data_IF_427113528833
#
_entry.id   IF_427113528833
#
_cell.length_a   1.000
_cell.length_b   1.000
_cell.length_c   1.000
_cell.angle_alpha   90.00
_cell.angle_beta   90.00
_cell.angle_gamma   90.00
#
_symmetry.space_group_name_H-M   'P 1'
#
loop_
_entity.id
_entity.type
_entity.pdbx_description
1 polymer ?
#
# COMPACT_ATOMS: atom_id res chain seq x y z
N UNK A 1 -5.22 -53.88 -3.83
CA UNK A 1 -6.34 -52.76 -4.30
C UNK A 1 -6.95 -52.00 -3.06
N UNK A 2 -6.54 -51.03 -2.92
CA UNK A 2 -6.71 -50.19 -1.88
C UNK A 2 -7.39 -48.69 -2.63
N UNK A 3 -8.73 -48.53 -1.76
CA UNK A 3 -9.84 -47.37 -1.90
C UNK A 3 -9.40 -46.15 -1.42
N UNK A 4 -9.34 -45.34 -1.40
CA UNK A 4 -8.81 -44.15 -0.75
C UNK A 4 -10.44 -43.51 0.14
N UNK A 5 -10.25 -43.34 1.14
CA UNK A 5 -11.43 -43.02 1.97
C UNK A 5 -11.51 -41.42 1.80
N UNK A 6 -12.86 -41.19 1.88
CA UNK A 6 -13.42 -39.88 2.05
C UNK A 6 -13.63 -39.32 3.13
N UNK A 7 -12.27 -37.99 2.74
CA UNK A 7 -12.14 -36.95 3.79
C UNK A 7 -13.51 -35.72 3.89
N UNK A 8 -13.79 -36.24 4.80
CA UNK A 8 -15.61 -35.17 5.01
C UNK A 8 -15.21 -34.03 5.33
N UNK A 9 -14.79 -32.94 4.57
CA UNK A 9 -14.59 -31.28 5.50
C UNK A 9 -16.04 -31.08 6.04
N UNK A 10 -16.18 -31.23 7.58
CA UNK A 10 -16.85 -30.26 8.08
C UNK A 10 -17.12 -29.22 8.00
N UNK A 11 -17.97 -29.03 7.04
CA UNK A 11 -18.00 -27.40 6.96
C UNK A 11 -18.50 -26.12 8.60
N UNK A 12 -18.67 -27.10 9.72
CA UNK A 12 -18.42 -26.45 10.87
C UNK A 12 -17.39 -26.22 11.20
N UNK A 13 -16.50 -26.89 11.25
CA UNK A 13 -15.14 -26.62 11.47
C UNK A 13 -14.28 -25.67 10.79
N UNK A 14 -14.39 -25.56 9.49
CA UNK A 14 -14.34 -24.17 8.31
C UNK A 14 -14.81 -22.90 8.96
N UNK A 15 -16.36 -22.79 9.17
CA UNK A 15 -17.03 -22.08 10.10
C UNK A 15 -16.21 -21.46 11.65
N UNK A 16 -15.95 -22.60 12.69
CA UNK A 16 -15.44 -22.34 13.49
C UNK A 16 -13.53 -21.51 13.74
N UNK A 17 -12.86 -22.15 12.68
CA UNK A 17 -11.58 -21.62 12.23
C UNK A 17 -11.68 -20.29 11.89
N UNK A 18 -13.21 -19.44 11.57
CA UNK A 18 -13.20 -18.21 11.00
C UNK A 18 -13.80 -17.32 11.91
N UNK A 19 -14.29 -18.04 12.91
CA UNK A 19 -14.90 -16.98 14.10
C UNK A 19 -13.95 -16.86 14.76
N UNK A 20 -12.74 -17.87 15.15
CA UNK A 20 -11.23 -18.05 15.98
C UNK A 20 -10.45 -16.85 14.97
N UNK A 21 -10.26 -16.31 13.68
CA UNK A 21 -9.31 -16.05 13.01
C UNK A 21 -9.82 -14.60 12.88
N UNK A 22 -11.73 -14.55 12.58
CA UNK A 22 -11.74 -12.92 13.16
C UNK A 22 -11.60 -12.40 14.34
N UNK A 23 -11.72 -13.41 15.55
CA UNK A 23 -11.87 -12.55 16.97
C UNK A 23 -10.72 -12.52 17.09
N UNK A 24 -9.20 -13.11 16.84
CA UNK A 24 -7.90 -13.18 16.90
C UNK A 24 -7.40 -11.79 15.89
N UNK A 25 -8.03 -11.20 14.77
CA UNK A 25 -7.74 -10.01 13.93
C UNK A 25 -8.09 -8.92 14.81
N UNK A 26 -9.74 -9.20 15.45
CA UNK A 26 -9.99 -7.97 16.18
C UNK A 26 -9.22 -7.77 17.26
N UNK A 27 -8.79 -8.64 17.95
CA UNK A 27 -8.08 -8.47 19.37
C UNK A 27 -6.50 -8.00 18.90
N UNK A 28 -5.58 -8.50 17.86
CA UNK A 28 -4.46 -8.00 17.43
C UNK A 28 -4.84 -6.73 17.02
N UNK A 29 -6.18 -6.12 15.98
CA UNK A 29 -6.37 -4.80 15.72
C UNK A 29 -6.59 -4.00 16.58
N UNK A 30 -7.13 -4.18 17.95
CA UNK A 30 -7.53 -3.57 19.35
C UNK A 30 -6.13 -3.48 19.64
N UNK A 31 -5.30 -4.41 19.98
CA UNK A 31 -4.05 -4.61 20.55
C UNK A 31 -2.96 -3.37 19.57
N UNK A 32 -3.07 -3.67 18.43
CA UNK A 32 -2.42 -2.61 17.93
C UNK A 32 -2.95 -0.68 18.17
N UNK A 33 -4.28 -0.48 17.91
CA UNK A 33 -4.81 0.63 18.53
C UNK A 33 -4.26 0.84 19.79
N UNK A 34 -4.39 0.11 20.83
CA UNK A 34 -3.72 0.29 22.60
C UNK A 34 -2.31 0.36 22.22
N UNK A 35 -1.80 0.36 21.18
CA UNK A 35 -0.10 0.45 21.06
C UNK A 35 0.06 1.68 20.28
N UNK A 36 -1.18 2.29 20.24
CA UNK A 36 -1.00 3.90 19.64
C UNK A 36 -0.82 4.61 20.72
N UNK A 37 0.41 5.01 21.12
CA UNK A 37 0.88 5.91 22.04
C UNK A 37 0.55 7.53 21.96
N UNK A 38 -0.55 7.81 23.70
CA UNK A 38 -1.14 9.02 23.17
C UNK A 38 -0.56 10.51 22.58
N UNK A 39 1.14 10.55 22.92
CA UNK A 39 1.92 11.75 22.36
C UNK A 39 1.79 11.76 21.05
N UNK A 40 0.77 10.77 19.92
CA UNK A 40 1.25 11.04 18.59
C UNK A 40 -0.07 11.76 18.04
N UNK A 41 -1.17 12.17 19.29
CA UNK A 41 -2.01 13.12 19.26
C UNK A 41 -2.34 14.93 19.26
N UNK A 42 -0.92 15.07 20.43
CA UNK A 42 -0.43 16.27 20.33
C UNK A 42 0.46 17.39 19.53
N UNK A 43 -0.43 17.32 18.11
CA UNK A 43 0.37 18.32 17.56
C UNK A 43 -0.53 19.71 17.82
N UNK A 44 0.11 21.08 18.13
CA UNK A 44 -0.57 21.89 18.37
C UNK A 44 -0.71 22.33 17.42
N UNK A 45 -2.11 22.83 17.19
CA UNK A 45 -2.61 23.42 15.63
C UNK A 45 -1.78 25.07 15.99
N UNK A 46 -0.43 24.99 16.06
CA UNK A 46 -0.25 26.82 16.22
C UNK A 46 0.30 27.10 15.00
N UNK A 47 0.89 26.42 14.01
CA UNK A 47 1.67 27.22 13.22
C UNK A 47 0.71 27.84 12.04
N UNK A 48 -0.68 27.98 12.38
CA UNK A 48 -1.19 29.43 11.56
C UNK A 48 -1.40 30.36 12.62
N UNK A 49 -1.31 30.83 13.49
CA UNK A 49 -1.78 31.94 14.01
C UNK A 49 0.15 32.57 14.84
N UNK A 50 0.67 32.88 13.60
CA UNK A 50 2.14 33.86 13.68
C UNK A 50 1.57 35.07 12.92
N UNK A 51 1.28 36.88 13.64
CA UNK A 51 1.14 37.21 12.84
C UNK A 51 1.98 37.84 11.93
N UNK A 52 1.39 38.40 10.24
CA UNK A 52 2.18 38.71 9.67
C UNK A 52 2.83 40.04 9.51
N UNK A 53 3.17 40.83 10.86
CA UNK A 53 3.65 42.11 10.73
C UNK A 53 4.66 42.08 11.87
N UNK A 54 6.00 42.34 11.70
CA UNK A 54 6.98 42.57 12.91
C UNK A 54 7.41 43.92 12.52
N UNK A 55 6.72 45.10 13.98
CA UNK A 55 6.94 45.84 13.86
C UNK A 55 8.49 46.37 14.04
N UNK A 56 8.85 46.94 13.21
CA UNK A 56 10.18 48.11 13.31
C UNK A 56 10.12 49.00 13.91
N UNK A 57 9.86 48.66 15.01
CA UNK A 57 10.49 50.16 15.93
C UNK A 57 10.01 49.56 17.64
N UNK A 58 11.07 49.78 18.26
CA UNK A 58 10.91 50.11 19.85
C UNK A 58 11.74 48.72 20.86
N UNK A 59 12.66 49.31 21.47
CA UNK A 59 13.05 48.48 22.67
C UNK A 59 12.26 47.25 23.32
N UNK A 60 12.74 46.20 22.84
CA UNK A 60 12.44 45.11 23.28
C UNK A 60 13.00 45.15 25.32
N UNK A 61 11.78 44.83 26.01
CA UNK A 61 11.92 45.07 27.45
C UNK A 61 12.76 43.66 27.36
N UNK A 62 13.84 44.07 27.97
CA UNK A 62 14.99 42.57 27.81
C UNK A 62 13.92 42.00 29.26
N UNK A 63 13.68 40.88 28.55
CA UNK A 63 12.30 39.99 29.75
C UNK A 63 13.98 38.63 30.64
N UNK A 64 14.52 39.24 31.46
CA UNK A 64 15.00 38.82 32.24
C UNK A 64 14.18 37.24 33.01
N UNK A 65 14.18 36.78 32.08
CA UNK A 65 13.81 34.82 32.53
C UNK A 65 14.02 34.48 31.15
N UNK A 66 15.63 33.79 31.78
CA UNK A 66 16.43 32.83 31.23
C UNK A 66 15.59 31.21 32.12
N UNK A 67 14.19 31.11 31.52
CA UNK A 67 13.83 29.61 31.59
C UNK A 67 14.26 28.85 30.47
N UNK A 68 15.52 28.70 30.12
CA UNK A 68 16.84 27.75 29.63
C UNK A 68 15.20 26.83 29.46
N UNK A 69 15.07 26.23 28.15
CA UNK A 69 13.86 25.45 27.95
C UNK A 69 14.53 24.40 28.52
N UNK A 70 14.02 23.47 29.80
CA UNK A 70 14.66 22.36 30.27
C UNK A 70 15.20 21.04 29.17
N UNK A 71 16.27 21.35 29.01
CA UNK A 71 17.19 20.53 28.17
C UNK A 71 16.87 19.30 28.86
N UNK A 72 16.06 18.40 27.68
CA UNK A 72 15.70 17.09 28.01
C UNK A 72 17.30 16.21 27.58
N UNK A 73 16.80 15.61 28.80
CA UNK A 73 18.09 14.32 29.41
C UNK A 73 18.64 14.18 27.66
N UNK A 74 20.38 14.02 27.51
CA UNK A 74 20.75 13.87 26.65
C UNK A 74 20.62 12.29 25.74
N UNK A 75 20.37 11.59 27.34
CA UNK A 75 20.37 9.80 27.09
C UNK A 75 18.89 9.88 26.46
N UNK A 76 18.08 10.63 27.21
CA UNK A 76 16.57 10.59 26.39
C UNK A 76 16.25 11.17 25.47
N UNK A 77 17.14 11.83 24.67
CA UNK A 77 16.94 12.27 23.13
C UNK A 77 17.77 11.36 22.63
N UNK A 78 18.77 10.25 22.62
CA UNK A 78 19.47 9.61 22.47
C UNK A 78 18.19 8.54 22.01
N UNK A 79 17.78 7.92 23.42
CA UNK A 79 17.03 6.93 22.98
C UNK A 79 15.51 7.39 22.62
N UNK A 80 15.05 8.50 21.81
CA UNK A 80 13.79 8.85 21.71
C UNK A 80 14.23 8.89 19.73
N UNK A 81 15.83 8.96 19.50
CA UNK A 81 15.88 9.57 17.85
C UNK A 81 16.27 7.91 17.80
N UNK A 82 16.59 7.12 18.76
CA UNK A 82 16.65 4.94 18.53
C UNK A 82 15.18 4.60 17.88
N UNK A 83 14.80 4.89 18.84
CA UNK A 83 13.49 4.82 18.70
C UNK A 83 12.79 4.96 16.90
N UNK A 84 12.49 6.22 16.98
CA UNK A 84 11.97 6.93 15.48
C UNK A 84 12.60 6.23 14.43
N UNK A 85 14.39 6.12 14.67
CA UNK A 85 15.36 5.72 13.48
C UNK A 85 14.20 3.77 13.67
N UNK A 86 14.35 3.35 14.57
CA UNK A 86 13.80 1.64 14.46
C UNK A 86 12.67 1.82 13.49
N UNK A 87 11.12 2.54 14.19
CA UNK A 87 10.03 2.62 13.36
C UNK A 87 9.90 3.15 12.16
N UNK A 88 10.92 3.96 11.78
CA UNK A 88 11.17 4.29 10.19
C UNK A 88 11.72 3.54 9.37
N UNK A 89 12.92 2.43 10.45
CA UNK A 89 13.13 1.74 9.45
C UNK A 89 12.28 0.49 9.09
N UNK A 90 11.57 -0.06 10.28
CA UNK A 90 10.93 -1.20 10.51
C UNK A 90 9.46 -0.14 9.22
N UNK A 91 8.81 0.87 9.04
CA UNK A 91 7.68 1.42 7.95
C UNK A 91 8.35 1.26 6.63
N UNK A 92 9.89 1.16 6.59
CA UNK A 92 10.50 1.37 4.96
C UNK A 92 10.42 -0.29 4.54
N UNK A 93 10.62 -1.42 5.58
CA UNK A 93 10.43 -2.49 5.44
C UNK A 93 9.16 -3.13 5.22
N UNK A 94 8.08 -2.40 5.48
CA UNK A 94 6.68 -2.70 5.71
C UNK A 94 6.32 -2.56 4.25
N UNK A 95 6.83 -1.20 3.68
CA UNK A 95 6.90 -0.56 2.26
C UNK A 95 6.91 -1.31 1.13
N UNK A 96 8.41 -2.05 1.58
CA UNK A 96 9.75 -2.69 0.93
C UNK A 96 8.72 -4.11 0.41
N UNK A 97 8.29 -4.71 1.57
CA UNK A 97 7.41 -6.15 1.59
C UNK A 97 5.91 -6.06 0.40
N UNK A 98 5.18 -5.09 1.18
CA UNK A 98 4.16 -4.43 0.07
C UNK A 98 4.18 -4.49 -0.95
N UNK A 99 5.38 -3.98 -1.29
CA UNK A 99 5.77 -3.55 -2.80
C UNK A 99 5.85 -4.83 -3.80
N UNK A 100 6.71 -5.22 -3.08
CA UNK A 100 7.39 -6.79 -3.72
C UNK A 100 6.00 -7.83 -3.93
N UNK A 101 4.95 -7.63 -3.03
CA UNK A 101 3.85 -8.17 -2.78
C UNK A 101 2.49 -7.81 -4.15
N UNK A 102 2.82 -6.09 -4.63
CA UNK A 102 2.35 -6.23 -5.66
C UNK A 102 2.63 -6.22 -7.15
N UNK A 103 4.33 -6.58 -6.29
CA UNK A 103 4.54 -7.10 -7.78
C UNK A 103 4.17 -8.55 -8.39
N UNK A 104 3.86 -9.32 -7.30
CA UNK A 104 3.84 -10.47 -7.33
C UNK A 104 2.30 -10.51 -8.09
N UNK A 105 1.11 -9.62 -7.44
CA UNK A 105 0.38 -9.66 -8.22
C UNK A 105 -0.08 -8.79 -9.15
N UNK A 106 0.71 -8.11 -9.82
CA UNK A 106 1.13 -7.44 -11.03
C UNK A 106 1.31 -8.63 -12.28
N UNK A 107 1.96 -9.82 -11.84
CA UNK A 107 2.71 -10.74 -12.75
C UNK A 107 1.25 -11.87 -12.72
N UNK A 108 0.61 -11.89 -11.49
CA UNK A 108 -0.81 -13.24 -11.55
C UNK A 108 -1.54 -12.17 -12.48
N UNK A 109 -1.78 -10.98 -12.59
CA UNK A 109 -2.94 -10.55 -13.24
C UNK A 109 -2.45 -10.31 -15.01
N UNK A 110 -1.43 -10.48 -15.27
CA UNK A 110 -0.76 -10.30 -16.45
C UNK A 110 -1.10 -12.04 -16.98
N UNK A 111 -0.62 -12.73 -15.92
CA UNK A 111 -0.79 -14.28 -16.82
C UNK A 111 -2.36 -14.25 -16.58
N UNK A 112 -3.31 -14.00 -15.76
CA UNK A 112 -4.87 -14.25 -15.83
C UNK A 112 -5.06 -13.17 -17.32
N UNK A 113 -4.54 -12.18 -17.60
CA UNK A 113 -5.32 -11.82 -19.04
C UNK A 113 -4.71 -12.60 -20.09
N UNK A 114 -3.75 -13.39 -20.39
CA UNK A 114 -3.10 -14.06 -21.03
C UNK A 114 -4.02 -15.82 -21.00
N UNK A 115 -4.14 -15.67 -19.99
CA UNK A 115 -5.29 -16.76 -20.09
C UNK A 115 -6.31 -16.85 -20.23
N UNK A 116 -7.09 -15.84 -20.92
CA UNK A 116 -8.46 -15.10 -21.29
C UNK A 116 -8.35 -15.40 -22.79
N UNK A 117 -7.19 -15.18 -23.56
CA UNK A 117 -6.47 -15.16 -24.95
C UNK A 117 -7.38 -16.43 -25.63
N UNK A 118 -7.03 -17.47 -24.82
CA UNK A 118 -7.45 -18.61 -25.31
C UNK A 118 -8.77 -19.02 -25.85
N UNK A 119 -9.29 -18.83 -24.47
CA UNK A 119 -10.74 -19.40 -24.86
C UNK A 119 -11.47 -18.61 -25.63
N UNK A 120 -11.22 -16.80 -25.55
CA UNK A 120 -11.96 -15.65 -26.71
C UNK A 120 -11.41 -16.49 -27.80
N UNK A 121 -10.39 -16.90 -28.37
CA UNK A 121 -10.22 -17.33 -29.85
C UNK A 121 -11.28 -18.30 -29.87
N UNK A 122 -11.02 -19.55 -28.95
CA UNK A 122 -12.21 -20.45 -28.84
C UNK A 122 -13.36 -20.10 -29.59
N UNK A 123 -14.29 -19.37 -28.41
CA UNK A 123 -15.61 -18.80 -28.58
C UNK A 123 -15.53 -18.65 -29.68
N UNK A 124 -14.94 -17.52 -30.53
CA UNK A 124 -15.01 -16.78 -31.32
C UNK A 124 -14.85 -17.63 -32.64
N UNK A 125 -13.71 -18.53 -32.94
CA UNK A 125 -13.82 -19.44 -33.87
C UNK A 125 -15.07 -20.62 -33.87
N UNK A 126 -16.01 -20.48 -32.79
CA UNK A 126 -17.08 -21.10 -32.75
C UNK A 126 -17.96 -20.67 -33.28
N UNK A 127 -18.23 -19.14 -33.27
CA UNK A 127 -19.22 -18.15 -33.68
C UNK A 127 -19.08 -18.17 -35.19
N UNK A 128 -17.73 -18.47 -35.79
CA UNK A 128 -17.51 -17.57 -37.31
C UNK A 128 -17.90 -19.52 -37.77
N UNK A 129 -17.40 -20.13 -37.67
CA UNK A 129 -17.65 -21.54 -37.96
C UNK A 129 -19.53 -21.54 -37.73
N UNK A 130 -19.91 -21.39 -37.08
CA UNK A 130 -21.44 -21.07 -36.83
C UNK A 130 -22.44 -20.13 -37.76
N UNK A 131 -21.68 -19.28 -38.16
CA UNK A 131 -22.72 -18.17 -38.83
C UNK A 131 -22.02 -18.60 -40.54
N UNK A 132 -21.54 -19.67 -40.99
CA UNK A 132 -20.96 -20.37 -42.30
C UNK A 132 -22.51 -21.55 -42.84
N UNK A 133 -24.01 -21.24 -41.62
CA UNK A 133 -24.63 -22.32 -41.67
C UNK A 133 -25.47 -21.38 -42.71
N UNK A 134 -26.04 -22.20 -43.37
CA UNK A 134 -26.85 -21.85 -44.73
C UNK A 134 -28.22 -22.53 -45.26
N UNK A 135 -29.52 -22.00 -45.66
CA UNK A 135 -30.77 -23.20 -45.50
C UNK A 135 -31.29 -23.52 -44.25
N UNK A 136 -31.53 -24.67 -44.12
CA UNK A 136 -32.42 -24.79 -43.05
C UNK A 136 -31.86 -24.79 -41.36
N UNK A 137 -30.83 -24.71 -42.12
CA UNK A 137 -29.43 -24.37 -40.64
C UNK A 137 -29.55 -23.00 -40.19
N UNK A 138 -30.29 -21.85 -40.49
CA UNK A 138 -30.72 -20.84 -40.19
C UNK A 138 -31.28 -20.71 -39.08
N UNK A 139 -30.69 -21.34 -38.15
CA UNK A 139 -31.31 -21.28 -36.40
C UNK A 139 -30.54 -21.11 -35.29
N UNK A 140 -30.73 -19.72 -34.69
CA UNK A 140 -29.52 -19.65 -33.56
C UNK A 140 -30.42 -20.49 -32.88
N UNK A 141 -29.78 -21.57 -32.47
CA UNK A 141 -29.75 -22.22 -31.34
C UNK A 141 -29.51 -22.23 -29.99
N UNK A 142 -29.85 -23.04 -29.07
CA UNK A 142 -29.05 -23.00 -27.88
C UNK A 142 -27.28 -22.68 -27.41
N UNK A 143 -26.86 -23.41 -28.60
CA UNK A 143 -25.38 -23.29 -28.20
C UNK A 143 -24.80 -22.23 -28.52
N UNK A 144 -25.27 -21.41 -29.74
CA UNK A 144 -24.85 -20.12 -30.21
C UNK A 144 -25.21 -18.39 -29.35
N UNK A 145 -26.44 -18.77 -28.78
CA UNK A 145 -26.65 -18.07 -27.37
C UNK A 145 -26.08 -18.32 -26.22
N UNK A 146 -25.34 -19.32 -26.02
CA UNK A 146 -24.57 -19.71 -25.04
C UNK A 146 -23.19 -19.38 -25.36
N UNK A 147 -22.44 -19.35 -26.49
CA UNK A 147 -21.39 -18.65 -26.98
C UNK A 147 -20.99 -17.09 -27.40
N UNK A 148 -22.61 -16.57 -27.41
CA UNK A 148 -22.76 -15.17 -26.99
C UNK A 148 -22.33 -14.58 -26.08
N UNK A 149 -23.26 -15.61 -24.47
CA UNK A 149 -22.44 -14.70 -23.34
C UNK A 149 -21.25 -15.41 -22.83
N UNK A 150 -20.62 -16.47 -23.02
CA UNK A 150 -18.97 -16.84 -23.01
C UNK A 150 -18.39 -16.02 -23.30
N UNK A 151 -18.66 -14.82 -24.65
CA UNK A 151 -18.13 -14.37 -25.04
C UNK A 151 -17.91 -12.43 -24.42
N UNK A 152 -19.14 -12.47 -24.27
CA UNK A 152 -19.49 -11.32 -22.98
C UNK A 152 -18.50 -11.17 -21.81
N UNK A 153 -18.85 -12.41 -21.23
CA UNK A 153 -18.12 -12.70 -20.34
C UNK A 153 -16.94 -12.63 -20.19
N UNK A 154 -16.24 -13.67 -20.88
CA UNK A 154 -14.34 -13.34 -21.34
C UNK A 154 -14.23 -11.80 -21.46
N UNK A 155 -14.69 -10.95 -22.31
CA UNK A 155 -14.86 -9.66 -22.47
C UNK A 155 -14.62 -8.54 -20.80
N UNK A 156 -15.85 -9.26 -19.93
CA UNK A 156 -16.20 -8.46 -19.19
C UNK A 156 -15.04 -9.01 -17.91
N UNK A 157 -14.07 -10.14 -17.79
CA UNK A 157 -13.81 -10.28 -16.84
C UNK A 157 -12.20 -9.77 -17.61
N UNK A 158 -11.69 -9.70 -19.06
CA UNK A 158 -10.85 -9.17 -19.45
C UNK A 158 -10.49 -7.34 -19.15
N UNK A 159 -11.63 -7.21 -19.08
CA UNK A 159 -11.47 -5.79 -19.01
C UNK A 159 -11.62 -5.22 -17.43
N UNK A 160 -12.32 -6.17 -16.56
CA UNK A 160 -11.57 -6.03 -15.11
C UNK A 160 -10.28 -6.28 -14.76
N UNK A 161 -9.83 -7.63 -15.60
CA UNK A 161 -8.42 -7.26 -14.92
C UNK A 161 -7.49 -6.62 -15.34
N UNK A 162 -7.73 -5.97 -16.63
CA UNK A 162 -6.94 -4.95 -17.19
C UNK A 162 -7.27 -3.57 -16.47
N UNK A 163 -8.24 -3.27 -15.66
CA UNK A 163 -8.42 -2.44 -14.99
C UNK A 163 -8.01 -1.95 -13.74
N UNK A 164 -7.93 -3.65 -13.20
CA UNK A 164 -7.53 -3.82 -12.17
C UNK A 164 -5.82 -3.53 -12.33
N UNK A 165 -5.13 -4.27 -13.36
CA UNK A 165 -3.40 -4.13 -13.86
C UNK A 165 -3.36 -2.63 -13.75
N UNK A 166 -3.56 -1.62 -14.27
CA UNK A 166 -3.60 -0.71 -14.55
C UNK A 166 -3.34 0.25 -12.81
N UNK A 167 -4.21 0.08 -12.09
CA UNK A 167 -4.23 0.16 -10.26
C UNK A 167 -3.41 0.10 -9.85
N UNK A 168 -2.98 -1.26 -9.88
CA UNK A 168 -1.88 -2.00 -9.29
C UNK A 168 -0.69 -1.43 -9.71
N UNK A 169 -0.56 -1.38 -11.19
CA UNK A 169 0.98 -0.63 -11.70
C UNK A 169 0.77 1.16 -11.12
N UNK A 170 -0.34 1.62 -10.96
CA UNK A 170 -0.18 2.86 -10.38
C UNK A 170 0.43 2.44 -8.93
N UNK A 171 -0.28 2.16 -8.11
CA UNK A 171 0.17 1.57 -6.77
C UNK A 171 1.56 1.30 -6.37
N UNK A 172 1.79 1.06 -7.50
CA UNK A 172 3.48 0.15 -6.97
C UNK A 172 4.50 1.16 -7.70
N UNK A 173 4.18 2.56 -9.16
CA UNK A 173 4.65 3.56 -9.46
C UNK A 173 4.78 4.80 -8.03
N UNK A 174 3.58 4.98 -7.40
CA UNK A 174 3.55 5.70 -6.55
C UNK A 174 4.47 5.57 -5.04
N UNK A 175 4.31 3.96 -4.81
CA UNK A 175 5.29 3.50 -3.45
C UNK A 175 6.56 3.45 -4.21
N UNK A 176 7.18 3.18 -5.37
CA UNK A 176 8.72 3.03 -5.27
C UNK A 176 9.26 4.76 -5.66
N UNK A 177 8.21 5.35 -5.86
CA UNK A 177 8.53 6.83 -5.87
C UNK A 177 8.77 7.18 -4.88
N UNK A 178 7.90 6.86 -4.18
CA UNK A 178 8.41 7.66 -2.42
C UNK A 178 8.87 7.12 -1.65
N UNK A 179 9.25 5.81 -2.18
CA UNK A 179 10.52 5.37 -1.31
C UNK A 179 12.09 5.54 -1.69
N UNK A 180 12.18 5.82 -2.93
CA UNK A 180 13.20 6.30 -3.27
C UNK A 180 13.57 7.84 -3.36
N UNK A 181 12.64 8.79 -2.94
CA UNK A 181 12.67 10.00 -2.09
C UNK A 181 13.10 10.28 -1.05
N UNK A 182 12.77 8.93 -0.23
CA UNK A 182 12.94 8.89 1.19
C UNK A 182 14.36 8.67 1.22
N UNK A 183 14.56 7.72 0.15
CA UNK A 183 16.47 7.04 0.26
C UNK A 183 17.36 8.39 0.08
N UNK A 184 16.66 8.89 -0.74
CA UNK A 184 17.78 10.03 -1.55
C UNK A 184 17.88 11.22 -0.54
N UNK A 185 16.91 11.54 0.02
CA UNK A 185 16.97 13.08 1.12
C UNK A 185 17.63 12.53 2.36
N UNK A 186 17.48 11.65 2.20
CA UNK A 186 18.46 10.81 3.91
C UNK A 186 19.64 10.99 4.04
N UNK A 187 20.41 11.42 3.43
CA UNK A 187 22.19 12.11 3.81
C UNK A 187 22.79 12.86 3.49
N UNK A 188 22.18 14.01 2.95
CA UNK A 188 22.50 15.42 2.59
C UNK A 188 22.42 16.73 3.50
N UNK A 189 21.95 16.92 4.81
CA UNK A 189 21.36 17.72 5.67
C UNK A 189 22.20 17.27 7.01
N UNK A 190 23.39 16.68 7.44
CA UNK A 190 24.21 16.52 7.83
C UNK A 190 24.74 18.03 8.72
N UNK A 191 24.61 19.43 9.14
CA UNK A 191 25.47 20.46 9.03
C UNK A 191 26.68 19.67 9.62
N UNK A 192 27.75 19.83 9.04
CA UNK A 192 29.23 19.83 9.38
C UNK A 192 29.59 20.71 10.97
N UNK A 193 29.98 19.77 12.18
CA UNK A 193 29.85 20.53 13.02
C UNK A 193 31.34 21.36 13.17
N UNK A 194 32.21 21.15 12.09
CA UNK A 194 33.70 21.18 12.21
C UNK A 194 33.64 22.85 11.29
N UNK A 195 32.80 23.88 11.83
CA UNK A 195 33.70 25.43 11.18
C UNK A 195 34.38 26.05 11.69
N UNK A 196 35.54 25.51 12.79
CA UNK A 196 36.31 26.31 13.31
C UNK A 196 37.17 27.07 12.40
N UNK A 197 36.34 28.47 12.41
CA UNK A 197 37.49 29.67 11.43
C UNK A 197 38.14 29.53 12.78
N UNK A 198 39.36 29.44 12.69
CA UNK A 198 40.49 30.21 13.34
C UNK A 198 40.53 31.64 12.93
N UNK A 199 40.40 32.78 12.88
CA UNK A 199 40.77 34.05 12.75
C UNK A 199 41.68 34.52 14.11
N UNK A 200 42.97 33.80 13.38
CA UNK A 200 44.34 34.66 14.00
C UNK A 200 44.29 35.67 13.52
N UNK A 201 44.29 36.59 13.74
CA UNK A 201 44.76 38.10 13.73
C UNK A 201 46.18 38.35 14.00
N UNK A 202 47.17 38.39 13.42
CA UNK A 202 48.51 39.10 14.07
C UNK A 202 49.70 38.93 13.44
#
# INVERSE_FOLDING_TARGET
MSQPGSRVSSKKAGIRAAVILIGLLHKSRRQKERRKDPRKEEWPDSFSSLPSSCPMSGTWPIRTATATPRRRDPEQRIEDIRFWKQELDNKLEDIVNETEVLLTYRTRLEKAMENCAGPLAVTQQCLAEREKRVAIDLVHDAAERELIKELEVIHAVSALLQRTLEQTNEQIRYRTARTSQSISGGWDQTPNPTGVQCRGRA
#
